data_IF_965750776353
#
_entry.id   IF_965750776353
#
_cell.length_a   1.000
_cell.length_b   1.000
_cell.length_c   1.000
_cell.angle_alpha   90.00
_cell.angle_beta   90.00
_cell.angle_gamma   90.00
#
_symmetry.space_group_name_H-M   'P 1'
#
loop_
_entity.id
_entity.type
_entity.pdbx_description
1 polymer ?
#
# COMPACT_ATOMS: atom_id res chain seq x y z
N UNK A 1 -14.38 43.07 -8.36
CA UNK A 1 -14.99 41.02 -8.59
C UNK A 1 -14.24 40.81 -7.37
N UNK A 2 -15.37 40.43 -6.31
CA UNK A 2 -14.46 39.86 -5.37
C UNK A 2 -14.39 38.56 -5.24
N UNK A 3 -13.28 38.05 -5.31
CA UNK A 3 -13.12 36.20 -5.22
C UNK A 3 -13.23 35.94 -3.88
N UNK A 4 -14.49 35.75 -3.96
CA UNK A 4 -14.97 35.19 -2.42
C UNK A 4 -13.65 33.53 -1.94
N UNK A 5 -13.29 33.76 -1.16
CA UNK A 5 -12.14 33.43 -1.16
C UNK A 5 -12.70 31.98 -0.36
N UNK A 6 -13.03 30.89 -0.96
CA UNK A 6 -14.10 30.05 -0.77
C UNK A 6 -12.98 29.00 0.41
N UNK A 7 -12.94 28.46 1.80
CA UNK A 7 -12.26 27.57 2.79
C UNK A 7 -12.79 26.42 2.31
N UNK A 8 -11.79 25.48 2.17
CA UNK A 8 -12.14 24.49 2.02
C UNK A 8 -12.39 23.81 3.72
N UNK A 9 -13.02 22.72 3.68
CA UNK A 9 -12.88 22.60 5.51
C UNK A 9 -12.01 20.99 5.60
N UNK A 10 -10.80 21.56 5.93
CA UNK A 10 -9.54 20.94 6.67
C UNK A 10 -9.92 19.48 7.25
N UNK A 11 -11.10 19.58 7.95
CA UNK A 11 -11.38 18.36 8.90
C UNK A 11 -11.12 16.91 8.49
N UNK A 12 -11.55 16.35 7.33
CA UNK A 12 -11.06 15.24 6.75
C UNK A 12 -10.09 14.55 5.98
N UNK A 13 -8.92 15.87 5.72
CA UNK A 13 -7.70 16.02 5.29
C UNK A 13 -7.24 15.99 6.26
N UNK A 14 -7.46 16.17 7.62
CA UNK A 14 -6.42 15.94 8.99
C UNK A 14 -6.71 14.54 9.63
N UNK A 15 -8.39 14.06 9.21
CA UNK A 15 -8.41 12.69 9.74
C UNK A 15 -7.96 11.58 8.87
N UNK A 16 -7.49 12.17 7.59
CA UNK A 16 -7.18 10.96 6.91
C UNK A 16 -5.64 10.94 7.47
N UNK A 17 -4.76 11.79 7.68
CA UNK A 17 -3.54 12.21 7.93
C UNK A 17 -3.16 11.72 9.61
N UNK A 18 -4.14 11.76 9.92
CA UNK A 18 -4.27 10.86 11.65
C UNK A 18 -4.11 9.55 11.22
N UNK A 19 -5.08 8.95 10.68
CA UNK A 19 -4.95 7.32 10.17
C UNK A 19 -4.25 7.18 9.50
N UNK A 20 -3.87 7.75 8.99
CA UNK A 20 -2.10 7.47 8.15
C UNK A 20 -1.09 7.32 9.15
N UNK A 21 -0.76 7.91 9.77
CA UNK A 21 0.16 7.96 11.05
C UNK A 21 -0.15 7.23 12.28
N UNK A 22 -1.39 6.43 12.50
CA UNK A 22 -1.61 5.51 13.51
C UNK A 22 -1.52 4.41 12.90
N UNK A 23 -1.83 4.17 11.61
CA UNK A 23 -1.30 2.90 10.45
C UNK A 23 0.25 2.78 10.35
N UNK A 24 1.10 3.99 10.34
CA UNK A 24 2.51 3.72 10.42
C UNK A 24 3.29 3.18 11.93
N UNK A 25 2.27 4.03 12.73
CA UNK A 25 2.84 3.83 14.11
C UNK A 25 2.15 2.28 14.85
N UNK A 26 1.22 1.65 14.04
CA UNK A 26 1.14 0.47 14.61
C UNK A 26 2.10 -0.37 13.49
N UNK A 27 2.46 0.00 12.87
CA UNK A 27 3.39 -0.92 11.43
C UNK A 27 5.27 -0.85 12.02
N UNK A 28 5.19 0.51 12.49
CA UNK A 28 6.80 0.73 12.71
C UNK A 28 6.55 0.72 14.27
N UNK A 29 5.78 0.88 14.69
CA UNK A 29 5.73 0.88 16.63
C UNK A 29 6.58 -0.05 17.81
N UNK A 30 6.59 0.11 18.53
CA UNK A 30 7.39 -0.60 19.04
C UNK A 30 7.69 -2.04 19.38
N UNK A 31 8.02 -3.08 18.79
CA UNK A 31 7.62 -4.22 19.10
C UNK A 31 7.36 -5.07 20.56
N UNK A 32 6.17 -5.47 20.30
CA UNK A 32 5.80 -6.23 21.49
C UNK A 32 6.55 -7.05 22.37
N UNK A 33 7.95 -7.38 21.89
CA UNK A 33 8.55 -8.01 22.40
C UNK A 33 10.02 -7.51 23.49
N UNK A 34 9.60 -6.10 24.14
CA UNK A 34 10.30 -5.50 24.90
C UNK A 34 10.50 -5.84 26.35
N UNK A 35 9.76 -6.82 26.91
CA UNK A 35 9.76 -7.68 28.39
C UNK A 35 10.12 -8.65 28.36
N UNK A 36 11.11 -9.02 27.43
CA UNK A 36 12.04 -10.23 27.54
C UNK A 36 12.97 -9.74 28.34
N UNK A 37 13.63 -10.07 29.04
CA UNK A 37 14.78 -9.62 30.12
C UNK A 37 15.87 -10.62 29.30
N UNK A 38 16.69 -9.62 28.39
CA UNK A 38 17.90 -10.15 27.58
C UNK A 38 18.90 -9.57 28.11
N UNK A 39 20.28 -10.24 28.16
CA UNK A 39 21.68 -9.69 28.80
C UNK A 39 21.59 -8.15 27.88
N UNK A 40 22.79 -7.54 28.70
CA UNK A 40 23.01 -6.22 28.30
C UNK A 40 24.13 -6.49 27.34
N UNK A 41 23.80 -5.75 26.14
CA UNK A 41 24.00 -5.48 24.78
C UNK A 41 24.30 -6.71 23.74
N UNK A 42 23.20 -7.29 24.42
CA UNK A 42 23.26 -8.98 23.47
C UNK A 42 21.52 -8.59 22.47
N UNK A 43 21.78 -9.07 21.25
CA UNK A 43 21.25 -8.87 19.67
C UNK A 43 19.73 -9.70 20.04
N UNK A 44 18.98 -9.77 19.43
CA UNK A 44 17.83 -10.46 19.47
C UNK A 44 17.11 -11.16 18.04
N UNK A 45 16.79 -11.64 18.06
CA UNK A 45 15.78 -12.15 16.34
C UNK A 45 14.70 -13.07 16.91
N UNK A 46 13.59 -12.35 16.72
CA UNK A 46 12.38 -13.08 16.90
C UNK A 46 12.37 -14.40 16.33
N UNK A 47 11.60 -15.62 16.89
CA UNK A 47 11.43 -16.70 17.01
C UNK A 47 10.35 -17.27 16.98
N UNK A 48 9.58 -18.42 16.04
CA UNK A 48 8.25 -19.03 15.87
C UNK A 48 8.95 -20.51 16.15
N UNK A 49 8.56 -21.38 16.87
CA UNK A 49 8.53 -22.78 17.04
C UNK A 49 6.91 -23.52 17.66
N UNK A 50 6.58 -24.27 16.81
CA UNK A 50 5.17 -24.57 16.94
C UNK A 50 4.04 -22.65 16.92
N UNK A 51 3.42 -23.02 17.65
CA UNK A 51 2.22 -22.03 18.30
C UNK A 51 3.47 -21.03 18.91
N UNK A 52 4.09 -21.45 20.12
CA UNK A 52 5.07 -20.83 20.74
C UNK A 52 6.20 -19.76 20.05
N UNK A 53 5.89 -17.95 20.37
CA UNK A 53 6.69 -16.78 20.28
C UNK A 53 8.31 -16.70 21.46
N UNK A 54 9.08 -17.06 21.03
CA UNK A 54 10.27 -16.56 21.45
C UNK A 54 11.24 -15.63 20.46
N UNK A 55 12.69 -15.31 21.62
CA UNK A 55 13.64 -15.00 20.58
C UNK A 55 14.92 -15.22 20.99
N UNK A 56 16.20 -15.54 20.04
CA UNK A 56 17.10 -15.89 19.96
C UNK A 56 17.70 -14.72 20.50
N UNK A 57 18.53 -14.44 21.31
CA UNK A 57 19.15 -13.82 22.33
C UNK A 57 20.82 -14.22 21.56
N UNK A 58 21.74 -13.30 21.23
CA UNK A 58 23.19 -13.58 20.81
C UNK A 58 23.82 -12.44 21.34
N UNK A 59 24.80 -13.06 22.47
CA UNK A 59 25.89 -12.12 23.14
C UNK A 59 27.15 -12.61 22.80
N UNK A 60 28.21 -11.59 22.40
CA UNK A 60 29.95 -12.19 22.19
C UNK A 60 29.99 -12.13 23.22
N UNK A 61 30.63 -12.86 24.07
CA UNK A 61 31.54 -13.21 25.11
C UNK A 61 33.04 -12.10 25.31
N UNK A 62 32.87 -11.24 25.83
CA UNK A 62 33.73 -9.96 26.02
C UNK A 62 35.36 -10.99 26.23
N UNK A 63 35.29 -12.02 26.67
CA UNK A 63 36.92 -12.47 26.82
C UNK A 63 37.56 -13.62 25.47
N UNK A 64 36.66 -14.12 25.09
CA UNK A 64 37.05 -15.02 24.42
C UNK A 64 36.44 -14.80 22.60
N UNK A 65 35.62 -13.46 22.73
CA UNK A 65 34.95 -13.13 21.24
C UNK A 65 34.08 -14.24 20.78
N UNK A 66 33.71 -15.46 21.22
CA UNK A 66 32.87 -15.80 20.84
C UNK A 66 31.49 -15.80 20.73
N UNK A 67 30.53 -16.30 19.89
CA UNK A 67 29.23 -16.01 20.10
C UNK A 67 28.56 -17.29 21.13
N UNK A 68 27.92 -16.62 22.07
CA UNK A 68 26.92 -17.31 22.55
C UNK A 68 25.38 -17.22 21.81
N UNK A 69 24.64 -18.35 21.92
CA UNK A 69 22.92 -18.34 21.73
C UNK A 69 22.42 -18.93 22.91
N UNK A 70 21.42 -18.12 23.22
CA UNK A 70 20.44 -18.54 24.33
C UNK A 70 18.60 -18.44 23.30
N UNK A 71 17.55 -19.23 23.42
CA UNK A 71 16.55 -19.23 23.63
C UNK A 71 15.06 -18.70 24.37
N UNK A 72 14.98 -17.56 24.18
CA UNK A 72 13.58 -17.31 25.19
C UNK A 72 12.17 -17.30 24.79
N UNK A 73 11.57 -18.20 25.28
CA UNK A 73 10.26 -18.34 24.74
C UNK A 73 9.21 -17.77 25.37
N UNK A 74 8.75 -17.06 25.35
CA UNK A 74 7.46 -16.12 25.75
C UNK A 74 6.39 -16.53 27.04
N UNK A 75 6.70 -18.06 26.92
CA UNK A 75 6.11 -18.96 28.47
C UNK A 75 6.78 -19.22 28.81
N UNK A 76 8.00 -18.62 29.19
CA UNK A 76 9.61 -18.63 30.15
C UNK A 76 10.21 -19.74 30.06
N UNK A 77 10.38 -20.20 28.72
CA UNK A 77 11.06 -21.33 28.80
C UNK A 77 12.50 -20.37 28.19
N UNK A 78 13.84 -21.16 28.66
CA UNK A 78 14.86 -20.88 28.59
C UNK A 78 15.79 -21.64 28.08
N UNK A 79 16.83 -21.90 26.74
CA UNK A 79 17.20 -22.81 26.68
C UNK A 79 18.64 -22.50 27.49
N UNK A 80 19.68 -23.61 27.18
CA UNK A 80 21.31 -23.19 27.76
C UNK A 80 22.00 -22.70 26.80
N UNK A 81 23.20 -22.19 27.18
CA UNK A 81 23.53 -21.16 26.39
C UNK A 81 24.18 -22.21 25.20
N UNK A 82 23.99 -21.95 23.88
CA UNK A 82 24.45 -22.91 22.83
C UNK A 82 25.83 -22.22 22.07
N UNK A 83 26.71 -23.03 21.98
CA UNK A 83 27.63 -22.34 21.03
C UNK A 83 27.51 -22.14 19.92
N UNK A 84 28.41 -21.49 18.91
CA UNK A 84 28.49 -21.63 17.27
C UNK A 84 28.33 -23.10 17.01
N UNK A 85 29.25 -23.85 17.23
CA UNK A 85 29.08 -25.42 16.20
C UNK A 85 27.98 -26.10 16.59
N UNK A 86 27.19 -25.62 18.28
CA UNK A 86 26.05 -26.53 18.65
C UNK A 86 24.57 -25.46 17.80
N UNK A 87 25.04 -24.43 17.43
CA UNK A 87 23.66 -23.77 17.56
C UNK A 87 23.54 -24.24 15.81
N UNK A 88 25.20 -24.32 14.89
CA UNK A 88 25.21 -24.04 13.87
C UNK A 88 24.56 -25.64 13.43
N UNK A 89 24.92 -26.51 14.53
CA UNK A 89 24.28 -28.16 14.02
C UNK A 89 22.67 -28.38 13.84
N UNK A 90 22.25 -27.59 14.87
CA UNK A 90 21.21 -27.46 15.10
C UNK A 90 19.75 -26.71 13.75
N UNK A 91 20.15 -25.75 14.13
CA UNK A 91 19.66 -24.67 12.66
C UNK A 91 20.66 -24.65 11.35
N UNK A 92 21.39 -25.05 11.03
CA UNK A 92 22.30 -24.83 9.92
C UNK A 92 22.91 -23.48 9.69
N UNK A 93 24.61 -23.55 8.77
CA UNK A 93 24.97 -22.59 8.51
C UNK A 93 24.14 -21.51 8.15
N UNK A 94 23.30 -21.24 7.10
CA UNK A 94 22.78 -20.20 6.92
C UNK A 94 21.78 -19.59 8.22
N UNK A 95 21.44 -19.97 9.11
CA UNK A 95 20.86 -19.48 10.11
C UNK A 95 22.18 -18.72 10.80
N UNK A 96 23.10 -19.92 11.38
CA UNK A 96 24.31 -19.31 12.26
C UNK A 96 24.55 -18.05 11.29
N UNK A 97 25.25 -17.96 10.25
CA UNK A 97 25.69 -16.65 9.22
C UNK A 97 24.91 -15.62 9.77
N UNK A 98 23.46 -15.53 9.45
CA UNK A 98 22.34 -14.46 10.12
C UNK A 98 22.24 -14.20 11.19
N UNK A 99 22.48 -14.75 12.15
CA UNK A 99 22.44 -14.56 13.99
C UNK A 99 23.52 -13.93 13.95
N UNK A 100 24.82 -14.13 12.88
CA UNK A 100 26.04 -13.72 13.72
C UNK A 100 26.56 -11.99 12.49
N UNK A 101 25.66 -12.21 11.69
CA UNK A 101 25.60 -11.05 10.75
C UNK A 101 25.06 -9.65 11.52
N UNK A 102 26.14 -8.51 12.02
CA UNK A 102 25.92 -7.94 12.61
C UNK A 102 25.06 -6.89 11.45
N UNK A 103 24.01 -6.91 11.46
CA UNK A 103 23.35 -5.61 10.68
C UNK A 103 22.60 -4.78 11.34
N UNK A 104 23.49 -3.78 11.63
CA UNK A 104 22.82 -2.52 12.39
C UNK A 104 21.38 -2.21 12.36
N UNK A 105 20.82 -2.65 10.56
CA UNK A 105 19.34 -1.87 10.30
C UNK A 105 18.35 -2.49 10.75
N UNK A 106 17.17 -1.86 11.49
CA UNK A 106 16.21 -2.95 11.75
C UNK A 106 14.66 -2.66 10.60
N UNK A 107 15.63 -1.23 9.54
CA UNK A 107 14.24 -1.58 8.70
C UNK A 107 14.77 -2.64 7.60
N UNK A 108 15.94 -2.81 7.09
CA UNK A 108 16.34 -3.35 6.35
C UNK A 108 16.08 -5.18 6.69
N UNK A 109 15.94 -5.36 7.85
CA UNK A 109 15.66 -6.55 8.50
C UNK A 109 14.17 -6.84 7.95
N UNK A 110 13.14 -5.65 8.51
CA UNK A 110 11.65 -5.65 8.41
C UNK A 110 11.42 -5.75 6.88
N UNK A 111 12.28 -5.35 6.25
CA UNK A 111 11.94 -5.11 4.31
C UNK A 111 12.36 -6.10 3.56
N UNK A 112 13.01 -7.08 4.03
CA UNK A 112 13.83 -8.04 3.32
C UNK A 112 14.63 -7.45 2.46
N UNK A 113 15.07 -5.94 2.25
CA UNK A 113 15.46 -5.44 1.03
C UNK A 113 17.33 -6.23 1.10
N UNK A 114 17.64 -6.98 0.71
CA UNK A 114 18.41 -7.45 0.23
C UNK A 114 18.98 -7.71 -0.96
N UNK A 115 18.41 -7.15 -2.26
CA UNK A 115 18.31 -7.07 -3.67
C UNK A 115 17.68 -6.02 -3.97
N UNK A 116 18.19 -5.71 -5.69
CA UNK A 116 17.60 -4.42 -6.04
C UNK A 116 16.00 -4.95 -6.77
N UNK A 117 16.14 -6.00 -7.00
CA UNK A 117 14.31 -6.73 -7.13
C UNK A 117 13.65 -6.64 -6.09
N UNK A 118 13.96 -6.50 -4.54
CA UNK A 118 13.05 -6.74 -3.66
C UNK A 118 12.79 -5.36 -3.09
N UNK A 119 13.63 -4.27 -3.46
CA UNK A 119 13.56 -2.71 -3.66
C UNK A 119 12.63 -2.43 -4.61
N UNK A 120 12.50 -3.04 -6.14
CA UNK A 120 11.50 -2.52 -7.12
C UNK A 120 10.04 -2.86 -6.32
N UNK A 121 9.88 -4.45 -6.02
CA UNK A 121 8.49 -5.18 -5.36
C UNK A 121 7.74 -4.07 -4.09
N UNK A 122 9.17 -3.31 -3.64
CA UNK A 122 8.86 -2.43 -2.26
C UNK A 122 7.92 -1.20 -2.83
N UNK A 123 8.36 -0.94 -4.09
CA UNK A 123 8.01 0.79 -4.90
C UNK A 123 6.67 0.29 -5.34
N UNK A 124 6.36 -0.80 -6.07
CA UNK A 124 5.37 -1.55 -6.34
C UNK A 124 4.20 -1.35 -5.56
N UNK A 125 4.39 -1.64 -4.00
CA UNK A 125 3.85 -2.35 -3.15
C UNK A 125 3.17 -0.78 -2.71
N UNK A 126 4.14 0.65 -2.44
CA UNK A 126 4.42 1.69 -1.77
C UNK A 126 3.31 2.64 -2.92
N UNK A 127 3.31 2.17 -4.19
CA UNK A 127 3.31 3.18 -5.54
C UNK A 127 1.49 2.76 -5.53
N UNK A 128 1.29 1.29 -5.49
CA UNK A 128 -0.27 0.66 -5.14
C UNK A 128 -1.01 1.42 -4.03
N UNK A 129 -0.54 1.41 -2.54
CA UNK A 129 -0.84 1.98 -1.18
C UNK A 129 -1.21 3.58 -1.97
N UNK A 130 -0.25 4.08 -2.48
CA UNK A 130 -0.01 5.77 -2.94
C UNK A 130 -1.54 6.05 -3.59
N UNK A 131 -1.53 5.28 -4.75
CA UNK A 131 -3.11 5.43 -5.84
C UNK A 131 -4.37 4.96 -4.86
N UNK A 132 -4.10 3.98 -4.30
CA UNK A 132 -5.31 4.16 -3.65
C UNK A 132 -5.42 5.13 -2.21
N UNK A 133 -4.56 5.76 -1.78
CA UNK A 133 -4.60 7.26 -1.02
C UNK A 133 -5.02 8.04 -1.96
N UNK A 134 -4.48 8.03 -2.79
CA UNK A 134 -4.61 9.44 -3.67
C UNK A 134 -6.15 9.36 -4.44
N UNK A 135 -6.61 8.44 -4.51
CA UNK A 135 -8.24 8.43 -5.10
C UNK A 135 -8.97 9.46 -3.69
N UNK A 136 -8.86 9.09 -2.17
CA UNK A 136 -10.36 9.19 -1.54
C UNK A 136 -9.45 11.03 -0.86
N UNK A 137 -8.29 11.11 -1.64
CA UNK A 137 -7.97 13.01 -1.50
C UNK A 137 -8.44 13.53 -2.70
N UNK A 138 -8.64 13.01 -3.96
CA UNK A 138 -9.01 13.48 -5.53
C UNK A 138 -10.91 13.15 -5.01
N UNK A 139 -11.18 12.35 -4.82
CA UNK A 139 -12.54 12.42 -4.38
C UNK A 139 -13.46 13.35 -3.22
N UNK A 140 -12.41 13.54 -2.15
CA UNK A 140 -12.58 14.46 -1.37
C UNK A 140 -12.68 16.06 -1.35
N UNK A 141 -11.68 15.98 -2.52
CA UNK A 141 -11.58 17.25 -3.47
C UNK A 141 -12.29 17.67 -4.18
N UNK A 142 -12.96 16.59 -5.13
CA UNK A 142 -13.72 17.26 -5.92
C UNK A 142 -15.25 16.88 -5.76
N UNK A 143 -16.12 16.49 -4.01
CA UNK A 143 -17.31 16.50 -3.73
C UNK A 143 -17.00 17.53 -2.76
N UNK A 144 -15.92 18.04 -2.14
CA UNK A 144 -16.10 19.73 -1.81
C UNK A 144 -16.17 21.21 -2.73
N UNK A 145 -15.79 20.84 -3.99
CA UNK A 145 -15.86 21.84 -5.18
C UNK A 145 -17.17 21.76 -5.46
N UNK A 146 -17.49 20.47 -5.31
CA UNK A 146 -19.10 20.47 -6.05
C UNK A 146 -20.39 20.58 -5.03
N UNK A 147 -19.82 20.73 -3.59
CA UNK A 147 -20.80 20.39 -2.40
C UNK A 147 -21.69 19.41 -2.21
N UNK A 148 -21.07 17.69 -2.78
CA UNK A 148 -21.88 16.57 -3.42
C UNK A 148 -21.48 15.60 -2.91
N UNK A 149 -21.92 14.32 -2.95
CA UNK A 149 -21.46 13.29 -2.71
C UNK A 149 -20.79 12.76 -4.52
N UNK A 150 -20.05 13.02 -4.75
CA UNK A 150 -19.46 13.15 -5.95
C UNK A 150 -18.29 12.16 -6.50
N UNK A 151 -17.79 11.35 -7.59
CA UNK A 151 -17.51 10.24 -7.20
C UNK A 151 -16.36 10.51 -8.64
N UNK A 152 -15.20 11.35 -9.02
CA UNK A 152 -14.85 11.81 -10.29
C UNK A 152 -14.48 10.42 -10.83
N UNK A 153 -14.14 10.55 -12.06
CA UNK A 153 -13.26 9.12 -13.27
C UNK A 153 -12.05 9.24 -12.70
N UNK A 154 -11.41 10.15 -12.27
CA UNK A 154 -9.74 9.93 -11.73
C UNK A 154 -10.05 9.34 -10.48
N UNK A 155 -10.86 8.99 -9.57
CA UNK A 155 -11.33 7.98 -8.87
C UNK A 155 -11.02 6.56 -8.80
N UNK A 156 -11.86 6.05 -10.26
CA UNK A 156 -11.96 4.88 -10.79
C UNK A 156 -10.51 4.45 -11.54
N UNK A 157 -9.73 5.28 -12.12
CA UNK A 157 -9.00 5.06 -12.95
C UNK A 157 -7.66 5.04 -11.97
N UNK A 158 -6.85 5.62 -10.53
CA UNK A 158 -6.17 5.78 -9.54
C UNK A 158 -6.66 4.07 -8.81
N UNK A 159 -8.14 4.04 -8.53
CA UNK A 159 -8.23 2.70 -7.86
C UNK A 159 -7.60 1.56 -8.36
N UNK A 160 -8.17 1.50 -9.90
CA UNK A 160 -7.72 0.50 -10.90
C UNK A 160 -6.23 0.22 -11.37
N UNK A 161 -5.11 1.54 -11.16
CA UNK A 161 -3.73 1.40 -10.98
C UNK A 161 -3.52 0.99 -9.58
N UNK A 162 -4.06 1.45 -8.51
CA UNK A 162 -3.37 0.85 -7.11
C UNK A 162 -3.71 -0.71 -7.02
N UNK A 163 -4.62 -1.00 -7.50
CA UNK A 163 -5.53 -1.99 -7.69
C UNK A 163 -4.25 -3.02 -8.26
N UNK A 164 -4.32 -2.87 -9.82
CA UNK A 164 -3.37 -3.52 -10.12
C UNK A 164 -1.82 -3.59 -9.82
N UNK A 165 -0.99 -2.54 -9.01
CA UNK A 165 0.18 -2.65 -8.43
C UNK A 165 -0.26 -3.88 -7.20
N UNK A 166 -1.03 -3.77 -6.69
CA UNK A 166 -1.01 -4.14 -5.34
C UNK A 166 -1.15 -5.85 -5.84
N UNK A 167 -1.96 -5.68 -6.32
CA UNK A 167 -2.46 -7.07 -7.28
C UNK A 167 -0.58 -7.93 -7.62
N UNK A 168 0.20 -7.30 -8.33
CA UNK A 168 0.95 -7.59 -8.43
C UNK A 168 2.28 -7.76 -7.22
N UNK A 169 1.72 -6.99 -6.42
CA UNK A 169 2.75 -7.10 -4.93
C UNK A 169 2.53 -8.18 -4.16
N UNK A 170 1.07 -8.68 -4.30
CA UNK A 170 0.63 -9.45 -3.20
C UNK A 170 0.92 -10.75 -4.07
N UNK A 171 0.47 -10.96 -4.85
CA UNK A 171 1.56 -12.33 -5.80
C UNK A 171 2.74 -12.54 -5.59
N UNK A 172 3.60 -11.76 -5.75
CA UNK A 172 4.92 -11.92 -5.28
C UNK A 172 5.12 -12.39 -3.85
N UNK A 173 4.35 -11.66 -2.96
CA UNK A 173 4.65 -11.81 -1.64
C UNK A 173 3.70 -12.96 -1.19
N UNK A 174 3.16 -13.85 -2.28
CA UNK A 174 2.09 -15.53 -1.61
C UNK A 174 1.51 -15.01 -1.18
N UNK A 175 0.67 -13.52 -0.69
CA UNK A 175 -0.60 -13.66 -0.23
C UNK A 175 -1.55 -13.66 -0.64
N UNK A 176 -2.78 -15.02 -0.49
CA UNK A 176 -3.76 -15.44 -1.32
C UNK A 176 -4.85 -14.31 -0.68
N UNK A 177 -5.15 -13.71 0.60
CA UNK A 177 -6.06 -12.75 0.90
C UNK A 177 -5.96 -10.92 0.59
N UNK A 178 -4.47 -10.76 0.18
CA UNK A 178 -4.06 -10.24 -0.70
C UNK A 178 -4.61 -9.98 -2.34
N UNK A 179 -4.60 -10.79 -2.44
CA UNK A 179 -4.70 -11.16 -4.14
C UNK A 179 -5.98 -11.50 -4.11
N UNK A 180 -6.98 -11.94 -3.25
CA UNK A 180 -8.17 -12.33 -3.95
C UNK A 180 -9.10 -10.64 -3.68
N UNK A 181 -8.32 -9.91 -2.88
CA UNK A 181 -8.93 -8.75 -2.94
C UNK A 181 -8.72 -7.76 -3.59
N UNK A 182 -7.83 -7.40 -4.64
CA UNK A 182 -6.97 -6.96 -5.53
C UNK A 182 -7.93 -7.30 -6.91
N UNK A 183 -8.26 -8.57 -7.21
CA UNK A 183 -9.29 -9.69 -7.98
C UNK A 183 -10.26 -8.01 -8.41
N UNK A 184 -11.12 -8.83 -6.66
CA UNK A 184 -12.34 -7.94 -6.97
C UNK A 184 -12.44 -6.73 -7.33
N UNK A 185 -11.77 -5.90 -6.94
CA UNK A 185 -11.38 -4.13 -7.22
C UNK A 185 -11.09 -4.40 -8.44
N UNK A 186 -10.02 -4.96 -8.88
CA UNK A 186 -9.75 -4.63 -11.04
C UNK A 186 -10.95 -4.77 -11.50
N UNK A 187 -11.55 -5.72 -11.31
CA UNK A 187 -12.97 -6.32 -12.03
C UNK A 187 -13.96 -4.95 -12.07
N UNK A 188 -14.41 -4.72 -10.98
CA UNK A 188 -15.28 -3.18 -10.53
C UNK A 188 -14.76 -2.17 -10.93
N UNK A 189 -13.66 -1.83 -10.97
CA UNK A 189 -12.94 -0.18 -11.40
C UNK A 189 -12.84 -0.45 -12.85
N UNK A 190 -12.65 -1.82 -13.48
CA UNK A 190 -12.54 -1.78 -14.76
C UNK A 190 -13.70 -1.93 -15.57
N UNK A 191 -15.08 -2.16 -15.23
CA UNK A 191 -16.54 -2.16 -15.49
C UNK A 191 -16.86 -0.80 -15.14
N UNK A 192 -17.09 -0.36 -14.28
CA UNK A 192 -17.24 0.95 -13.86
C UNK A 192 -16.60 2.39 -14.89
N UNK A 193 -15.42 2.14 -15.08
CA UNK A 193 -14.29 3.43 -15.95
C UNK A 193 -15.02 2.71 -17.39
N UNK A 194 -14.87 1.64 -17.81
CA UNK A 194 -15.93 1.10 -18.92
C UNK A 194 -17.63 1.56 -19.96
N UNK A 195 -17.78 1.54 -18.10
CA UNK A 195 -19.57 1.93 -18.01
C UNK A 195 -19.33 3.88 -18.36
N UNK A 196 -18.51 4.54 -17.33
CA UNK A 196 -18.41 5.77 -17.88
C UNK A 196 -17.76 6.21 -19.25
N UNK A 197 -17.23 5.43 -19.82
CA UNK A 197 -16.48 5.76 -21.49
C UNK A 197 -17.88 5.42 -22.12
N UNK A 198 -18.32 4.61 -22.02
CA UNK A 198 -19.72 3.95 -22.98
C UNK A 198 -21.09 5.13 -22.85
N UNK A 199 -21.33 5.71 -21.39
CA UNK A 199 -22.25 7.22 -21.32
C UNK A 199 -21.91 7.92 -22.19
N UNK A 200 -20.50 8.65 -22.22
CA UNK A 200 -19.93 10.09 -22.70
C UNK A 200 -19.78 10.03 -23.95
N UNK A 201 -19.71 8.23 -24.80
CA UNK A 201 -20.16 8.21 -26.07
C UNK A 201 -21.26 8.14 -26.35
N UNK A 202 -22.26 8.07 -25.65
CA UNK A 202 -23.78 8.10 -26.11
C UNK A 202 -24.06 9.40 -25.86
N UNK A 203 -23.68 10.05 -25.14
CA UNK A 203 -24.09 11.48 -24.88
C UNK A 203 -23.61 12.38 -26.34
N UNK A 204 -22.37 12.48 -26.46
CA UNK A 204 -21.56 12.90 -27.66
C UNK A 204 -22.15 12.81 -28.69
N UNK A 205 -22.70 11.27 -29.31
CA UNK A 205 -23.16 11.33 -30.09
C UNK A 205 -24.41 11.93 -30.27
N UNK A 206 -25.45 12.05 -29.22
CA UNK A 206 -26.53 12.79 -29.28
C UNK A 206 -26.48 13.94 -29.57
N UNK A 207 -25.54 14.89 -28.87
CA UNK A 207 -25.01 16.16 -28.58
C UNK A 207 -24.85 16.83 -30.26
N UNK A 208 -24.17 15.55 -31.37
CA UNK A 208 -23.36 16.20 -32.47
C UNK A 208 -24.84 15.62 -33.45
N UNK A 209 -25.86 14.31 -33.26
CA UNK A 209 -26.85 14.11 -34.09
C UNK A 209 -27.67 15.49 -34.06
N UNK A 210 -28.17 16.22 -33.22
CA UNK A 210 -28.94 16.92 -32.57
C UNK A 210 -28.33 18.86 -33.31
N UNK A 211 -26.84 18.66 -33.30
CA UNK A 211 -26.03 20.02 -34.05
C UNK A 211 -26.36 19.65 -35.17
N UNK A 212 -26.57 18.40 -36.03
CA UNK A 212 -26.78 18.21 -37.45
C UNK A 212 -28.00 18.26 -37.51
N UNK A 213 -28.85 18.15 -37.36
CA UNK A 213 -30.50 18.55 -37.47
C UNK A 213 -30.97 20.39 -37.80
N UNK A 214 -30.42 20.50 -36.38
CA UNK A 214 -30.30 22.02 -35.80
C UNK A 214 -29.74 22.78 -37.34
N UNK A 215 -28.46 22.60 -38.18
CA UNK A 215 -28.02 23.11 -38.91
C UNK A 215 -28.95 23.03 -40.49
N UNK A 216 -29.13 21.53 -40.32
CA UNK A 216 -30.20 21.06 -41.83
C UNK A 216 -31.41 21.75 -41.67
N UNK A 217 -32.40 22.16 -40.76
CA UNK A 217 -33.59 23.14 -40.59
C UNK A 217 -33.32 24.33 -40.77
N UNK A 218 -31.92 25.10 -40.16
CA UNK A 218 -31.92 26.20 -40.49
C UNK A 218 -31.48 26.69 -41.41
N UNK A 219 -30.61 25.60 -42.81
CA UNK A 219 -30.50 26.04 -44.05
C UNK A 219 -31.90 25.39 -44.87
N UNK A 220 -32.44 25.14 -44.56
CA UNK A 220 -33.62 24.74 -45.05
C UNK A 220 -34.61 26.02 -45.18
N UNK A 221 -34.57 26.39 -43.77
CA UNK A 221 -35.43 27.72 -43.36
C UNK A 221 -35.05 29.26 -44.32
N UNK A 222 -33.54 29.20 -44.58
CA UNK A 222 -32.87 30.02 -45.43
C UNK A 222 -32.99 29.96 -46.69
N UNK A 223 -33.78 28.58 -47.58
CA UNK A 223 -33.64 28.30 -48.49
C UNK A 223 -34.88 28.69 -48.98
N UNK A 224 -36.23 29.12 -48.40
CA UNK A 224 -37.43 29.08 -48.68
C UNK A 224 -37.79 30.80 -48.65
N UNK A 225 -36.73 32.04 -48.49
CA UNK A 225 -36.95 33.02 -48.85
C UNK A 225 -36.86 33.70 -49.96
N UNK A 226 -36.19 32.96 -51.18
CA UNK A 226 -36.00 33.55 -52.40
C UNK A 226 -37.06 34.04 -52.89
N UNK A 227 -37.15 35.47 -53.02
CA UNK A 227 -37.98 35.81 -53.67
C UNK A 227 -38.61 35.08 -54.74
N UNK A 228 -40.07 34.78 -55.33
CA UNK A 228 -40.55 34.36 -56.65
C UNK A 228 -40.16 34.86 -57.84
N UNK A 229 -39.10 34.91 -58.59
CA UNK A 229 -39.44 35.96 -59.96
C UNK A 229 -40.54 35.75 -60.94
#
# INVERSE_FOLDING_TARGET
MKIQGRRIKWEPGALFLLVLLVGIWLAIGPDTFRDIPTRPGATTFPIRVADSRGVVETTSDPASGQHRFRMIMRDGHLSPDLSEEEFGRVFGPRVLGQAMSDRPNMLFRKLNITSWAGLAWLAIGFGGQFAFSARMLIQWWASERRRQSHVPTAFWLWSLIGSAMLFSYFVWRQDPVGVLGQCTGLVVYARNLRLIYKTRRRERRADGSASLEGIETDRDGVADDRPAR
#
